data_IF_372642191581
#
_entry.id   IF_372642191581
#
_cell.length_a   1.000
_cell.length_b   1.000
_cell.length_c   1.000
_cell.angle_alpha   90.00
_cell.angle_beta   90.00
_cell.angle_gamma   90.00
#
_symmetry.space_group_name_H-M   'P 1'
#
loop_
_entity.id
_entity.type
_entity.pdbx_description
1 polymer ?
#
# COMPACT_ATOMS: atom_id res chain seq x y z
N UNK A 1 -26.17 19.38 12.79
CA UNK A 1 -24.93 18.76 12.68
C UNK A 1 -24.57 17.37 11.93
N UNK A 2 -25.35 16.61 11.78
CA UNK A 2 -24.85 15.31 10.55
C UNK A 2 -24.40 15.71 9.03
N UNK A 3 -24.83 16.84 8.41
CA UNK A 3 -25.17 17.18 7.26
C UNK A 3 -23.21 17.84 7.36
N UNK A 4 -23.19 18.85 7.84
CA UNK A 4 -21.80 19.33 8.24
C UNK A 4 -20.53 18.30 7.65
N UNK A 5 -20.81 17.07 8.87
CA UNK A 5 -20.03 16.39 8.32
C UNK A 5 -19.71 15.35 6.96
N UNK A 6 -21.19 15.29 6.90
CA UNK A 6 -21.19 14.15 5.50
C UNK A 6 -20.27 15.51 4.08
N UNK A 7 -20.24 16.63 4.53
CA UNK A 7 -20.10 17.27 2.98
C UNK A 7 -18.54 17.68 3.48
N UNK A 8 -17.87 17.49 4.55
CA UNK A 8 -16.56 17.93 4.79
C UNK A 8 -16.22 16.74 4.65
N UNK A 9 -16.76 15.42 4.68
CA UNK A 9 -15.74 14.24 3.86
C UNK A 9 -15.63 13.90 2.88
N UNK A 10 -16.76 14.83 2.07
CA UNK A 10 -16.99 14.35 0.56
C UNK A 10 -15.50 15.32 -0.29
N UNK A 11 -15.47 16.50 0.54
CA UNK A 11 -14.57 17.65 0.03
C UNK A 11 -13.22 17.20 0.73
N UNK A 12 -12.83 16.44 1.47
CA UNK A 12 -11.98 15.68 1.91
C UNK A 12 -11.47 14.22 1.16
N UNK A 13 -12.45 13.99 0.54
CA UNK A 13 -11.87 13.22 -0.70
C UNK A 13 -11.56 12.90 -1.63
N UNK A 14 -12.28 14.26 -2.68
CA UNK A 14 -11.74 14.88 -3.66
C UNK A 14 -10.19 15.40 -3.44
N UNK A 15 -9.90 16.23 -2.77
CA UNK A 15 -8.73 16.92 -2.14
C UNK A 15 -7.53 15.49 -1.94
N UNK A 16 -7.60 14.23 -0.73
CA UNK A 16 -7.00 13.45 -0.78
C UNK A 16 -6.33 13.22 -2.81
N UNK A 17 -7.42 12.96 -3.36
CA UNK A 17 -7.22 12.38 -4.84
C UNK A 17 -6.57 13.42 -5.43
N UNK A 18 -6.13 14.96 -4.74
CA UNK A 18 -5.42 15.79 -5.90
C UNK A 18 -4.05 15.56 -5.25
N UNK A 19 -3.44 14.84 -4.36
CA UNK A 19 -2.14 15.01 -3.72
C UNK A 19 -1.85 13.44 -3.99
N UNK A 20 -0.82 13.63 -3.34
CA UNK A 20 0.52 12.22 -3.89
C UNK A 20 0.08 11.02 -2.25
N UNK A 21 0.31 12.31 -1.24
CA UNK A 21 0.21 11.62 0.18
C UNK A 21 -0.82 12.87 1.19
N UNK A 22 -0.58 12.64 2.62
CA UNK A 22 -0.96 13.10 3.52
C UNK A 22 -0.20 14.85 3.86
N UNK A 23 1.38 14.40 3.30
CA UNK A 23 1.73 15.51 4.19
C UNK A 23 2.16 16.56 2.92
N UNK A 24 2.01 16.54 2.21
CA UNK A 24 2.16 17.27 0.87
C UNK A 24 0.41 17.79 0.65
N UNK A 25 -0.34 16.84 0.86
CA UNK A 25 -1.92 17.58 1.28
C UNK A 25 -1.77 18.96 2.62
N UNK A 26 -1.22 18.63 3.64
CA UNK A 26 -1.46 19.46 4.51
C UNK A 26 -0.27 20.39 4.21
N UNK A 27 0.89 20.41 3.87
CA UNK A 27 1.65 21.82 3.06
C UNK A 27 0.99 22.71 2.19
N UNK A 28 -0.12 22.23 1.19
CA UNK A 28 -1.30 22.72 0.54
C UNK A 28 -2.10 23.33 0.87
N UNK A 29 -2.53 22.84 2.05
CA UNK A 29 -3.66 23.64 2.71
C UNK A 29 -2.65 24.75 4.00
N UNK A 30 -1.83 24.22 4.18
CA UNK A 30 -1.24 25.70 5.40
C UNK A 30 -0.96 26.66 5.15
N UNK A 31 -0.92 26.67 3.56
CA UNK A 31 -0.68 28.28 3.13
C UNK A 31 -1.90 28.87 3.23
N UNK A 32 -2.96 28.70 2.82
CA UNK A 32 -3.95 29.38 3.80
C UNK A 32 -4.02 30.00 5.32
N UNK A 33 -3.50 29.19 5.83
CA UNK A 33 -3.25 29.78 7.83
C UNK A 33 -2.59 30.26 7.91
N UNK A 34 -2.61 31.35 9.00
CA UNK A 34 -1.71 32.59 9.15
C UNK A 34 -0.66 31.51 10.12
N UNK A 35 0.75 32.42 9.84
CA UNK A 35 1.91 31.34 10.55
C UNK A 35 1.62 31.24 11.54
N UNK A 36 1.25 32.02 13.04
CA UNK A 36 0.87 31.60 14.37
C UNK A 36 -0.04 30.85 14.40
N UNK A 37 -0.53 30.18 13.97
CA UNK A 37 -1.92 29.27 13.82
C UNK A 37 -1.75 27.50 13.47
N UNK A 38 -0.32 27.77 12.64
CA UNK A 38 -0.23 26.92 11.95
C UNK A 38 0.29 25.36 12.99
N UNK A 39 0.66 25.49 13.86
CA UNK A 39 1.60 24.59 14.70
C UNK A 39 -0.28 24.20 15.58
N UNK A 40 -1.15 24.82 15.57
CA UNK A 40 -2.38 24.37 16.58
C UNK A 40 -3.07 23.40 15.64
N UNK A 41 -3.61 22.14 16.22
CA UNK A 41 -4.31 21.52 15.91
C UNK A 41 -5.47 21.32 15.24
N UNK A 42 -6.01 22.69 15.57
CA UNK A 42 -7.55 22.83 15.27
C UNK A 42 -7.60 24.34 14.50
N UNK A 43 -6.27 24.61 13.66
CA UNK A 43 -5.87 25.51 12.97
C UNK A 43 -6.77 26.09 11.74
N UNK A 44 -8.06 25.58 11.47
CA UNK A 44 -9.01 25.55 10.80
C UNK A 44 -8.82 24.78 9.00
N UNK A 45 -7.63 24.09 8.98
CA UNK A 45 -7.01 24.12 7.95
C UNK A 45 -8.03 23.13 6.85
N UNK A 46 -8.55 22.38 7.66
CA UNK A 46 -9.82 21.68 6.85
C UNK A 46 -10.95 22.34 6.52
N UNK A 47 -10.99 23.66 6.84
CA UNK A 47 -12.36 24.24 6.39
C UNK A 47 -12.58 24.37 4.86
N UNK A 48 -14.32 24.26 5.13
CA UNK A 48 -14.13 23.91 3.61
C UNK A 48 -14.02 25.08 2.84
N UNK A 49 -14.63 26.44 3.10
CA UNK A 49 -13.34 27.50 2.17
C UNK A 49 -12.23 27.16 1.75
N UNK A 50 -10.94 26.78 2.59
CA UNK A 50 -9.51 26.70 2.10
C UNK A 50 -9.71 24.93 1.11
N UNK A 51 -10.49 24.16 1.72
CA UNK A 51 -10.17 23.07 0.75
C UNK A 51 -10.71 22.88 -0.59
N UNK A 52 -12.07 24.09 -0.45
CA UNK A 52 -12.32 24.38 -1.81
C UNK A 52 -11.13 25.36 -2.70
N UNK A 53 -10.51 26.10 -2.17
CA UNK A 53 -9.66 27.19 -3.13
C UNK A 53 -8.48 26.00 -3.44
N UNK A 54 -8.14 25.23 -2.50
CA UNK A 54 -6.72 24.34 -3.15
C UNK A 54 -7.07 23.44 -4.14
N UNK A 55 -8.63 23.23 -3.68
CA UNK A 55 -8.84 21.95 -4.97
C UNK A 55 -8.92 22.78 -6.59
N UNK A 56 -9.38 23.79 -6.36
CA UNK A 56 -9.65 24.54 -7.20
C UNK A 56 -8.21 25.43 -7.86
N UNK A 57 -7.32 25.62 -7.27
CA UNK A 57 -5.86 25.71 -7.43
C UNK A 57 -5.24 24.55 -8.37
N UNK A 58 -5.31 23.51 -7.69
CA UNK A 58 -4.82 22.35 -8.19
C UNK A 58 -5.62 21.96 -9.29
N UNK A 59 -6.86 21.70 -9.21
CA UNK A 59 -7.34 21.83 -10.93
C UNK A 59 -6.82 22.24 -12.36
N UNK A 60 -6.16 23.41 -11.48
CA UNK A 60 -5.75 24.44 -12.76
C UNK A 60 -4.60 24.16 -13.29
N UNK A 61 -3.41 23.71 -12.55
CA UNK A 61 -2.14 23.41 -12.54
C UNK A 61 -2.11 21.73 -13.52
N UNK A 62 -3.43 21.13 -12.97
CA UNK A 62 -3.08 19.90 -13.86
C UNK A 62 -4.10 19.74 -15.59
N UNK A 63 -3.48 19.18 -16.36
CA UNK A 63 -3.64 18.89 -17.79
C UNK A 63 -4.04 17.58 -17.57
N UNK A 64 -4.60 16.69 -18.12
CA UNK A 64 -5.57 15.76 -18.67
C UNK A 64 -3.85 15.04 -18.45
N UNK A 65 -3.19 14.87 -19.06
CA UNK A 65 -2.05 13.86 -19.17
C UNK A 65 -1.48 14.38 -17.74
N UNK A 66 -0.90 15.24 -17.01
CA UNK A 66 -0.46 15.71 -16.08
C UNK A 66 -1.37 15.00 -14.71
N UNK A 67 -2.31 14.84 -14.68
CA UNK A 67 -3.31 14.18 -13.46
C UNK A 67 -2.97 12.89 -14.02
N UNK A 68 -2.93 11.97 -15.29
CA UNK A 68 -2.83 10.69 -15.41
C UNK A 68 -1.17 10.27 -14.52
N UNK A 69 -0.41 10.87 -15.09
CA UNK A 69 0.67 10.73 -14.28
C UNK A 69 0.96 10.71 -13.00
N UNK A 70 0.24 11.86 -12.32
CA UNK A 70 -0.01 11.69 -11.19
C UNK A 70 -1.23 11.05 -10.41
N UNK A 71 -1.99 10.36 -11.02
CA UNK A 71 -2.46 9.17 -10.55
C UNK A 71 -1.61 7.97 -10.15
N UNK A 72 -0.96 7.83 -11.35
CA UNK A 72 -0.06 6.53 -12.08
C UNK A 72 1.20 6.46 -10.70
N UNK A 73 1.55 8.06 -10.36
CA UNK A 73 2.44 7.80 -9.06
C UNK A 73 2.22 7.39 -7.93
N UNK A 74 0.56 8.09 -7.85
CA UNK A 74 -0.22 7.77 -6.77
C UNK A 74 -0.29 6.42 -6.41
N UNK A 75 -0.66 5.83 -7.37
CA UNK A 75 -0.95 4.23 -7.27
C UNK A 75 0.53 3.54 -7.27
N UNK A 76 1.97 3.78 -7.62
CA UNK A 76 2.39 3.15 -8.09
C UNK A 76 3.02 3.13 -5.85
N UNK A 77 3.28 4.38 -5.71
CA UNK A 77 3.59 4.70 -4.14
C UNK A 77 2.40 3.85 -3.17
N UNK A 78 1.41 3.61 -3.68
CA UNK A 78 0.28 2.41 -2.76
C UNK A 78 1.08 1.10 -2.66
N UNK A 79 1.13 0.39 -3.86
CA UNK A 79 1.45 -0.64 -4.58
C UNK A 79 3.29 -1.29 -4.45
N UNK A 80 4.12 0.23 -4.07
CA UNK A 80 5.45 -0.16 -4.16
C UNK A 80 6.21 -1.04 -3.44
N UNK A 81 5.70 -1.03 -2.21
CA UNK A 81 6.34 -1.52 -0.99
C UNK A 81 5.75 -2.82 -0.48
N UNK A 82 6.28 -4.04 -0.04
CA UNK A 82 6.06 -5.31 0.26
C UNK A 82 5.63 -5.15 1.89
N UNK A 83 6.35 -4.13 2.60
CA UNK A 83 6.55 -4.62 4.06
C UNK A 83 5.14 -4.07 4.80
N UNK A 84 3.99 -3.61 4.01
CA UNK A 84 2.44 -3.12 4.45
C UNK A 84 2.14 -2.57 5.37
N UNK A 85 3.64 -2.37 6.16
CA UNK A 85 3.70 -1.80 7.69
C UNK A 85 3.66 -0.45 8.16
N UNK A 86 3.44 -0.26 9.16
CA UNK A 86 3.87 1.40 10.42
C UNK A 86 4.92 1.03 10.12
N UNK A 87 5.79 2.15 9.48
CA UNK A 87 7.49 2.05 9.74
C UNK A 87 7.96 3.13 10.35
N UNK A 88 8.86 2.64 11.70
CA UNK A 88 9.06 4.03 12.44
C UNK A 88 10.66 4.23 12.40
N UNK A 89 10.99 6.03 12.17
CA UNK A 89 12.08 5.99 12.74
C UNK A 89 12.61 6.00 14.16
N UNK A 90 13.77 5.44 14.14
CA UNK A 90 14.36 5.56 15.76
C UNK A 90 13.27 5.12 16.95
N UNK A 91 13.04 3.92 16.84
CA UNK A 91 11.41 3.49 17.47
C UNK A 91 11.79 3.40 18.84
N UNK A 92 13.55 3.19 19.30
CA UNK A 92 14.20 3.55 21.07
C UNK A 92 14.31 4.79 21.43
N UNK A 93 14.26 5.84 20.28
CA UNK A 93 14.26 7.35 21.00
C UNK A 93 12.67 7.77 21.04
N UNK A 94 12.61 7.54 20.37
CA UNK A 94 10.49 8.08 20.31
C UNK A 94 9.79 8.73 21.40
N UNK A 95 9.89 9.89 21.87
CA UNK A 95 9.75 10.40 22.65
C UNK A 95 7.60 10.35 23.32
N UNK A 96 7.29 10.17 21.93
CA UNK A 96 5.82 10.16 21.92
C UNK A 96 5.14 8.72 22.58
N UNK A 97 3.62 9.13 23.11
CA UNK A 97 3.27 8.95 24.05
C UNK A 97 2.47 7.42 23.21
N UNK A 98 2.62 7.21 21.98
CA UNK A 98 1.94 5.89 21.43
C UNK A 98 2.56 4.89 21.54
N UNK A 99 3.93 4.96 22.45
CA UNK A 99 4.97 3.71 22.30
C UNK A 99 4.04 3.17 23.28
N UNK A 100 3.35 1.35 22.54
CA UNK A 100 2.67 0.89 23.25
C UNK A 100 3.06 0.34 24.72
N UNK A 101 2.09 0.61 25.51
CA UNK A 101 1.99 0.48 27.04
C UNK A 101 3.12 -1.20 28.27
N UNK A 102 3.74 -1.83 27.23
CA UNK A 102 4.24 -2.94 27.28
C UNK A 102 5.48 -2.49 26.89
N UNK A 103 6.31 -0.91 26.20
CA UNK A 103 7.33 -0.86 26.36
C UNK A 103 8.73 -1.07 26.98
N UNK A 104 7.57 -0.47 28.10
CA UNK A 104 8.51 0.14 29.13
C UNK A 104 9.38 -0.94 30.11
N UNK A 105 8.18 -2.02 30.12
CA UNK A 105 8.47 -3.27 30.47
C UNK A 105 9.62 -3.94 29.33
N UNK A 106 9.60 -4.19 28.56
CA UNK A 106 10.08 -4.79 27.39
C UNK A 106 11.63 -4.13 27.35
N UNK A 107 11.57 -2.48 27.21
CA UNK A 107 12.35 -2.10 26.66
C UNK A 107 14.30 -2.62 26.99
N UNK A 108 14.39 -3.30 28.01
CA UNK A 108 15.88 -3.72 28.42
C UNK A 108 15.83 -5.38 28.09
N UNK A 109 14.64 -5.67 27.47
CA UNK A 109 14.54 -7.37 27.61
C UNK A 109 15.00 -7.20 25.52
N UNK A 110 16.27 -8.23 25.15
CA UNK A 110 17.52 -8.21 24.26
C UNK A 110 16.38 -9.10 23.36
N UNK A 111 15.63 -9.49 23.24
CA UNK A 111 14.43 -10.79 22.34
C UNK A 111 13.76 -9.41 21.88
N UNK A 112 12.88 -8.58 22.67
CA UNK A 112 11.84 -7.61 22.70
C UNK A 112 13.00 -6.30 21.69
N UNK A 113 14.05 -6.12 22.00
CA UNK A 113 14.88 -5.30 21.24
C UNK A 113 14.81 -6.07 19.78
N UNK A 114 15.28 -7.03 19.60
CA UNK A 114 15.54 -7.78 18.31
C UNK A 114 14.46 -7.76 17.34
N UNK A 115 13.22 -7.64 17.79
CA UNK A 115 11.91 -7.72 17.22
C UNK A 115 11.72 -6.45 16.66
N UNK A 116 11.78 -5.29 17.82
CA UNK A 116 11.51 -3.97 17.12
C UNK A 116 12.54 -3.53 16.17
N UNK A 117 13.99 -3.62 15.96
CA UNK A 117 14.76 -3.60 15.40
C UNK A 117 14.75 -3.94 14.00
N UNK A 118 14.18 -5.22 13.66
CA UNK A 118 13.96 -6.33 12.61
C UNK A 118 12.68 -6.27 12.12
N UNK A 119 12.03 -5.85 12.64
CA UNK A 119 10.34 -5.43 11.78
C UNK A 119 10.08 -4.38 11.80
N UNK A 120 10.01 -3.22 12.51
CA UNK A 120 9.78 -1.75 13.23
C UNK A 120 10.44 -0.89 12.49
N UNK A 121 11.63 -0.85 12.90
CA UNK A 121 12.86 0.27 12.75
C UNK A 121 13.66 0.33 11.15
N UNK A 122 13.46 1.21 10.09
CA UNK A 122 13.81 1.59 8.84
C UNK A 122 14.64 1.71 8.98
N UNK A 123 15.90 2.36 10.30
CA UNK A 123 16.78 2.98 9.99
C UNK A 123 18.24 1.93 10.38
N UNK A 124 17.77 0.56 10.57
CA UNK A 124 18.29 -0.54 11.25
C UNK A 124 19.31 -1.10 9.89
N UNK A 125 20.38 -1.77 10.25
CA UNK A 125 20.57 -2.96 9.10
C UNK A 125 19.46 -3.82 9.01
N UNK A 126 19.53 -4.19 10.35
CA UNK A 126 18.56 -5.74 10.55
C UNK A 126 17.09 -5.94 9.50
N UNK A 127 16.24 -4.63 9.80
CA UNK A 127 15.05 -4.28 8.92
C UNK A 127 15.51 -4.61 7.36
N UNK A 128 16.30 -4.26 6.50
CA UNK A 128 16.75 -4.35 5.38
C UNK A 128 16.48 -5.68 4.95
N UNK A 129 17.24 -6.89 5.57
CA UNK A 129 16.61 -8.44 5.35
C UNK A 129 15.43 -8.23 5.45
N UNK A 130 14.19 -8.36 6.36
CA UNK A 130 12.96 -8.06 6.79
C UNK A 130 12.74 -7.55 5.72
N UNK A 131 12.72 -6.26 5.03
CA UNK A 131 12.25 -5.99 3.71
C UNK A 131 12.88 -6.41 2.36
N UNK A 132 13.75 -7.24 2.46
CA UNK A 132 14.11 -7.24 1.04
C UNK A 132 13.28 -8.65 1.19
N UNK A 133 13.18 -9.94 2.09
CA UNK A 133 12.23 -10.91 2.03
C UNK A 133 10.92 -10.72 1.37
N UNK A 134 10.09 -9.49 2.57
CA UNK A 134 8.54 -9.37 2.25
C UNK A 134 8.58 -8.46 0.64
N UNK A 135 9.60 -8.09 0.36
CA UNK A 135 9.32 -7.67 -0.96
C UNK A 135 9.42 -8.73 -2.05
N UNK A 136 10.18 -9.59 -1.82
CA UNK A 136 10.41 -10.79 -2.68
C UNK A 136 9.04 -11.28 -2.90
N UNK A 137 8.32 -11.47 -1.73
CA UNK A 137 6.85 -12.28 -1.43
C UNK A 137 6.13 -11.26 -2.19
N UNK A 138 6.07 -10.01 -2.17
CA UNK A 138 5.04 -9.22 -2.87
C UNK A 138 5.39 -9.32 -4.21
N UNK A 139 6.94 -8.81 -4.39
CA UNK A 139 6.79 -9.77 -6.16
C UNK A 139 6.17 -10.68 -6.61
N UNK A 140 6.13 -11.94 -6.12
CA UNK A 140 5.47 -13.02 -6.50
C UNK A 140 4.53 -13.36 -6.21
N UNK A 141 3.59 -12.46 -4.89
CA UNK A 141 2.62 -12.16 -5.10
C UNK A 141 1.65 -11.50 -6.36
N UNK A 142 2.29 -10.32 -6.82
CA UNK A 142 2.18 -9.48 -7.99
C UNK A 142 2.27 -10.29 -9.20
N UNK A 143 2.87 -11.07 -9.44
CA UNK A 143 3.42 -11.99 -10.33
C UNK A 143 2.03 -12.97 -10.76
N UNK A 144 1.55 -13.72 -9.60
CA UNK A 144 0.38 -14.31 -9.36
C UNK A 144 -0.55 -13.88 -9.68
N UNK A 145 -1.18 -12.49 -9.36
CA UNK A 145 -2.18 -11.86 -9.47
C UNK A 145 -2.38 -10.95 -10.62
N UNK A 146 -1.38 -10.85 -11.36
CA UNK A 146 -1.03 -10.78 -13.28
C UNK A 146 -1.45 -12.10 -13.96
N UNK A 147 -0.74 -12.97 -13.37
CA UNK A 147 -1.34 -14.73 -14.24
C UNK A 147 -2.90 -15.09 -14.25
N UNK A 148 -3.41 -14.84 -12.79
CA UNK A 148 -4.42 -15.26 -12.65
C UNK A 148 -5.37 -14.27 -13.40
N UNK A 149 -5.14 -13.22 -13.84
CA UNK A 149 -5.77 -11.98 -14.69
C UNK A 149 -5.95 -12.66 -16.34
N UNK A 150 -4.69 -13.05 -16.30
CA UNK A 150 -4.67 -13.78 -17.54
C UNK A 150 -5.44 -15.01 -17.91
N UNK A 151 -5.52 -15.99 -17.38
CA UNK A 151 -5.95 -17.43 -16.96
C UNK A 151 -7.34 -17.19 -17.05
N UNK A 152 -7.58 -16.77 -16.16
CA UNK A 152 -9.46 -17.19 -15.08
C UNK A 152 -10.32 -15.88 -15.97
N UNK A 153 -9.75 -15.65 -17.06
CA UNK A 153 -11.01 -14.43 -17.82
C UNK A 153 -12.13 -14.45 -17.62
N UNK A 154 -12.40 -15.83 -18.20
CA UNK A 154 -13.82 -16.71 -18.38
C UNK A 154 -14.60 -17.20 -16.97
N UNK A 155 -14.05 -17.36 -15.89
CA UNK A 155 -14.57 -17.68 -14.61
C UNK A 155 -15.13 -16.14 -13.80
N UNK A 156 -16.51 -16.86 -13.35
CA UNK A 156 -16.86 -15.28 -12.96
C UNK A 156 -16.74 -14.99 -11.02
N UNK A 157 -16.10 -16.32 -10.82
CA UNK A 157 -15.69 -16.09 -9.37
C UNK A 157 -14.44 -15.58 -9.05
N UNK A 158 -13.49 -15.93 -9.99
CA UNK A 158 -12.21 -14.99 -9.91
C UNK A 158 -12.32 -13.97 -10.28
N UNK A 159 -13.39 -13.75 -11.08
CA UNK A 159 -13.48 -12.23 -12.22
C UNK A 159 -14.29 -11.34 -10.90
N UNK A 160 -14.75 -11.35 -9.80
CA UNK A 160 -15.88 -10.85 -9.06
C UNK A 160 -14.34 -11.06 -7.43
N UNK A 161 -13.35 -12.02 -7.23
CA UNK A 161 -12.88 -11.57 -6.61
C UNK A 161 -11.37 -10.26 -6.94
N UNK A 162 -11.30 -10.43 -8.03
CA UNK A 162 -10.05 -9.51 -8.82
C UNK A 162 -10.95 -8.11 -9.35
N UNK A 163 -12.01 -7.90 -9.33
CA UNK A 163 -12.88 -6.35 -9.38
C UNK A 163 -12.99 -6.30 -8.18
N UNK A 164 -13.07 -6.97 -7.16
CA UNK A 164 -12.60 -6.82 -5.06
C UNK A 164 -11.58 -5.77 -4.94
N UNK A 165 -10.65 -6.08 -5.63
CA UNK A 165 -9.06 -6.09 -5.43
C UNK A 165 -8.77 -4.68 -6.14
N UNK A 166 -9.91 -4.64 -7.41
CA UNK A 166 -9.59 -3.29 -8.00
C UNK A 166 -10.90 -2.07 -7.95
N UNK A 167 -11.46 -2.86 -7.51
CA UNK A 167 -12.26 -1.81 -5.95
C UNK A 167 -11.58 -1.20 -5.46
N UNK A 168 -10.65 -2.13 -4.17
CA UNK A 168 -9.72 -1.85 -3.13
C UNK A 168 -8.85 -0.82 -3.82
N UNK A 169 -8.39 -1.14 -5.12
CA UNK A 169 -7.59 0.03 -5.35
C UNK A 169 -7.71 1.24 -5.56
N UNK A 170 -8.65 1.28 -5.96
CA UNK A 170 -9.91 2.30 -6.95
C UNK A 170 -10.20 3.36 -5.92
N UNK A 171 -10.84 2.41 -4.04
CA UNK A 171 -10.95 3.56 -2.91
C UNK A 171 -9.83 3.95 -2.51
N UNK A 172 -8.82 3.65 -2.47
CA UNK A 172 -7.32 3.97 -1.52
C UNK A 172 -7.06 4.99 -2.75
N UNK A 173 -6.98 5.05 -3.89
CA UNK A 173 -6.90 5.87 -4.95
C UNK A 173 -7.12 7.55 -4.79
N UNK A 174 -8.95 7.26 -4.22
CA UNK A 174 -9.71 8.33 -3.83
C UNK A 174 -9.57 8.67 -2.47
N UNK A 175 -9.49 7.87 -1.84
CA UNK A 175 -9.35 8.08 -0.40
C UNK A 175 -8.23 8.44 0.66
N UNK A 176 -7.66 7.91 0.13
CA UNK A 176 -6.04 7.89 0.48
C UNK A 176 -5.12 8.17 -0.07
N UNK A 177 -3.79 8.99 0.84
CA UNK A 177 -3.01 9.15 0.48
C UNK A 177 -1.82 7.85 -0.18
N UNK A 178 -1.27 7.52 -0.79
CA UNK A 178 -0.19 6.78 -1.75
C UNK A 178 0.67 6.07 -0.76
N UNK A 179 -0.35 5.20 0.24
CA UNK A 179 0.51 4.20 1.77
C UNK A 179 0.12 2.62 1.74
N UNK A 180 1.03 1.86 1.23
CA UNK A 180 1.05 0.39 1.34
C UNK A 180 0.29 -0.26 2.76
N UNK A 181 0.62 0.70 3.72
CA UNK A 181 -0.68 -0.08 4.79
C UNK A 181 -1.67 -0.20 4.99
N UNK A 182 -2.21 0.49 3.56
CA UNK A 182 -3.98 0.27 2.92
C UNK A 182 -4.22 -0.71 2.85
N UNK A 183 -3.43 -1.01 1.66
CA UNK A 183 -3.22 -2.21 1.20
C UNK A 183 -3.81 -3.68 2.25
N UNK A 184 -3.47 -3.77 3.59
CA UNK A 184 -3.75 -4.45 4.73
C UNK A 184 -5.04 -5.17 4.39
N UNK A 185 -6.28 -4.53 3.89
CA UNK A 185 -7.51 -4.77 3.88
C UNK A 185 -8.04 -5.18 2.84
N UNK A 186 -7.01 -5.40 1.55
CA UNK A 186 -7.40 -6.53 0.34
C UNK A 186 -6.64 -7.38 0.11
N UNK A 187 -5.68 -7.66 1.21
CA UNK A 187 -4.53 -8.60 1.31
C UNK A 187 -5.16 -10.25 1.07
N UNK A 188 -6.16 -10.42 1.93
CA UNK A 188 -6.55 -11.53 1.47
C UNK A 188 -7.23 -12.11 0.50
N UNK A 189 -7.49 -10.81 -0.50
CA UNK A 189 -8.23 -11.51 -2.07
C UNK A 189 -7.08 -11.13 -2.99
N UNK A 190 -5.88 -10.56 -2.91
CA UNK A 190 -4.73 -10.81 -3.41
C UNK A 190 -3.72 -11.70 -3.27
N UNK A 191 -3.87 -12.31 -1.95
CA UNK A 191 -3.36 -13.33 -1.68
C UNK A 191 -3.96 -14.56 -2.36
N UNK A 192 -5.73 -14.78 -2.43
CA UNK A 192 -6.43 -15.92 -2.92
C UNK A 192 -5.79 -15.84 -4.69
N UNK A 193 -5.95 -14.31 -4.65
CA UNK A 193 -6.31 -14.60 -6.67
C UNK A 193 -4.58 -14.83 -6.80
N UNK A 194 -3.67 -14.93 -5.96
CA UNK A 194 -2.36 -14.76 -6.60
C UNK A 194 -1.82 -16.38 -6.59
N UNK A 195 -2.36 -16.80 -5.99
CA UNK A 195 -2.34 -18.33 -4.94
C UNK A 195 -2.98 -19.42 -6.27
N UNK A 196 -4.55 -18.73 -7.21
CA UNK A 196 -4.98 -19.43 -7.82
C UNK A 196 -3.91 -19.05 -9.20
N UNK A 197 -3.86 -18.18 -9.61
CA UNK A 197 -2.68 -17.61 -10.57
C UNK A 197 -1.28 -18.83 -10.57
N UNK A 198 -0.31 -18.52 -9.79
CA UNK A 198 0.48 -19.51 -9.00
C UNK A 198 0.11 -20.90 -9.49
N UNK A 199 -0.77 -21.36 -8.73
CA UNK A 199 -1.23 -22.33 -9.30
C UNK A 199 -1.56 -23.21 -10.49
N UNK A 200 -2.15 -22.23 -11.28
CA UNK A 200 -2.10 -22.68 -12.68
C UNK A 200 -1.23 -22.91 -13.59
N UNK A 201 -0.29 -21.41 -13.20
CA UNK A 201 0.81 -21.70 -13.90
C UNK A 201 1.83 -22.77 -13.88
N UNK A 202 2.09 -23.12 -12.10
CA UNK A 202 2.74 -24.70 -12.35
C UNK A 202 2.03 -25.93 -12.74
N UNK A 203 0.48 -25.75 -13.13
CA UNK A 203 0.12 -27.14 -13.72
C UNK A 203 0.51 -27.11 -15.30
N UNK A 204 0.08 -25.45 -15.42
CA UNK A 204 0.79 -25.47 -17.34
C UNK A 204 2.09 -25.97 -17.45
N UNK A 205 3.16 -25.71 -16.51
CA UNK A 205 4.40 -25.78 -16.88
C UNK A 205 4.90 -27.31 -16.75
N UNK A 206 3.88 -28.12 -15.81
CA UNK A 206 4.20 -29.55 -15.61
C UNK A 206 3.57 -30.13 -16.81
N UNK A 207 2.24 -30.02 -17.69
CA UNK A 207 1.88 -30.40 -18.94
C UNK A 207 2.81 -29.24 -20.25
N UNK A 208 3.64 -28.32 -20.07
CA UNK A 208 4.63 -27.95 -21.11
C UNK A 208 5.65 -28.92 -20.95
N UNK A 209 5.90 -30.19 -21.58
CA UNK A 209 7.30 -30.56 -22.38
C UNK A 209 8.45 -30.55 -21.59
N UNK A 210 9.14 -29.51 -20.93
CA UNK A 210 10.11 -29.98 -20.71
C UNK A 210 10.62 -30.94 -19.20
N UNK A 211 9.17 -31.32 -18.46
CA UNK A 211 9.52 -31.70 -17.09
C UNK A 211 9.78 -33.24 -17.67
N UNK A 212 8.56 -34.04 -18.66
CA UNK A 212 8.87 -35.31 -18.85
C UNK A 212 10.05 -36.33 -19.63
N UNK A 213 10.66 -35.24 -20.41
CA UNK A 213 12.22 -35.23 -21.12
C UNK A 213 13.58 -35.42 -19.74
N UNK A 214 13.08 -35.04 -19.05
CA UNK A 214 14.38 -34.91 -18.06
C UNK A 214 14.41 -36.17 -16.98
N UNK A 215 13.42 -36.72 -17.04
CA UNK A 215 12.82 -37.83 -16.15
C UNK A 215 12.82 -39.24 -16.56
N UNK A 216 12.42 -38.97 -18.13
CA UNK A 216 12.29 -40.26 -18.41
C UNK A 216 13.44 -40.97 -18.82
N UNK A 217 14.04 -40.19 -19.15
CA UNK A 217 15.81 -40.50 -19.97
C UNK A 217 16.49 -41.16 -18.64
N UNK A 218 16.68 -41.13 -17.42
CA UNK A 218 17.42 -41.71 -16.23
C UNK A 218 16.46 -43.15 -16.01
N UNK A 219 15.26 -43.45 -16.73
CA UNK A 219 14.59 -44.82 -16.50
C UNK A 219 15.07 -45.93 -17.77
N UNK A 220 15.69 -45.71 -18.27
CA UNK A 220 15.81 -46.71 -20.01
C UNK A 220 17.25 -46.78 -20.05
N UNK A 221 18.18 -46.40 -18.94
CA UNK A 221 19.54 -46.89 -18.06
C UNK A 221 19.86 -47.96 -17.59
N UNK A 222 19.01 -48.64 -16.58
CA UNK A 222 19.12 -49.94 -15.93
C UNK A 222 17.95 -50.89 -16.37
N UNK A 223 18.37 -51.35 -17.57
CA UNK A 223 17.81 -52.81 -18.26
C UNK A 223 19.22 -53.50 -18.67
#
# INVERSE_FOLDING_TARGET
MPIYHALSCGFTCIISTLYHDQADMKEGLLQYIEPRKRDDYNNGMFAKENVVKEIKRRLKEYTPITFLDHLYYKQSLTVAEGTLGWLYRDVENEKTPFINPLYEKTKNNPLAHFVRTFFLSIDKKEFVYYALVKQLVWIVMSLGLVMALWKYRPDNRVNFLILAVFGGLLFLQIFEGGKTRYLIQFLPQILLVSALGLSQYSQDLKKSCLWPKIFNNKVVEKE
#
